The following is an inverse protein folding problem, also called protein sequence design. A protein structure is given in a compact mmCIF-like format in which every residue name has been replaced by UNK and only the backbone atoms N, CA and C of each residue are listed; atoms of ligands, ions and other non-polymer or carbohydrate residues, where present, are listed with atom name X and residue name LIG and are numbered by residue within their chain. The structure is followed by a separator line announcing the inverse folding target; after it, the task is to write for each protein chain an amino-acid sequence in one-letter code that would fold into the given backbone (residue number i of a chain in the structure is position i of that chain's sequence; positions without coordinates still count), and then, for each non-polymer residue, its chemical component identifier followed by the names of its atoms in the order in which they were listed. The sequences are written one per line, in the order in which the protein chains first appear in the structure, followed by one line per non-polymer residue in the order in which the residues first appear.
data_IF_864249857495
#
_entry.id   IF_864249857495
#
_cell.length_a   1.000
_cell.length_b   1.000
_cell.length_c   1.000
_cell.angle_alpha   90.00
_cell.angle_beta   90.00
_cell.angle_gamma   90.00
#
_symmetry.space_group_name_H-M   'P 1'
#
loop_
_entity.id
_entity.type
_entity.pdbx_description
1 polymer ?
#
# COMPACT_ATOMS: atom_id res chain seq x y z
N UNK A 1 -26.29 -12.81 42.28
CA UNK A 1 -25.97 -13.86 40.68
C UNK A 1 -27.14 -13.69 39.84
N UNK A 2 -26.38 -12.29 38.68
CA UNK A 2 -27.20 -12.27 37.25
C UNK A 2 -26.62 -12.73 36.18
N UNK A 3 -27.50 -14.16 35.98
CA UNK A 3 -27.08 -14.85 34.81
C UNK A 3 -27.72 -13.77 33.57
N UNK A 4 -26.12 -13.48 33.21
CA UNK A 4 -26.30 -12.75 31.92
C UNK A 4 -26.68 -13.79 30.47
N UNK A 5 -27.76 -13.76 30.05
CA UNK A 5 -28.48 -14.27 29.05
C UNK A 5 -27.90 -13.64 27.49
N UNK A 6 -26.58 -14.85 26.86
CA UNK A 6 -26.21 -14.80 25.80
C UNK A 6 -27.09 -14.74 24.56
N UNK A 7 -27.34 -13.67 23.74
CA UNK A 7 -28.14 -12.91 22.41
C UNK A 7 -26.50 -13.40 21.45
N UNK A 8 -27.51 -14.58 20.94
CA UNK A 8 -26.31 -14.79 19.58
C UNK A 8 -26.75 -13.72 18.83
N UNK A 9 -25.93 -13.21 17.87
CA UNK A 9 -25.47 -12.45 17.46
C UNK A 9 -26.43 -12.93 15.82
N UNK A 10 -27.49 -12.96 15.23
CA UNK A 10 -27.73 -13.49 13.92
C UNK A 10 -27.10 -12.79 12.60
N UNK A 11 -25.97 -13.62 12.33
CA UNK A 11 -25.18 -13.26 10.96
C UNK A 11 -26.26 -12.83 9.73
N UNK A 12 -26.31 -11.87 9.87
CA UNK A 12 -27.44 -11.01 8.51
C UNK A 12 -26.19 -11.91 7.41
N UNK A 13 -26.98 -12.60 6.52
CA UNK A 13 -26.56 -13.88 5.33
C UNK A 13 -27.18 -12.68 4.14
N UNK A 14 -26.57 -11.69 4.11
CA UNK A 14 -26.18 -11.09 2.83
C UNK A 14 -25.97 -11.71 1.78
N UNK A 15 -26.91 -12.22 0.91
CA UNK A 15 -26.65 -12.73 -0.18
C UNK A 15 -25.39 -11.99 -1.46
N UNK A 16 -24.31 -12.75 -1.06
CA UNK A 16 -22.96 -11.91 -1.94
C UNK A 16 -23.35 -12.15 -3.11
N UNK A 17 -24.07 -11.55 -4.46
CA UNK A 17 -24.04 -11.65 -5.42
C UNK A 17 -22.58 -12.36 -6.26
N UNK A 18 -22.68 -13.07 -7.08
CA UNK A 18 -21.86 -14.32 -7.46
C UNK A 18 -22.15 -14.61 -8.91
N UNK A 19 -21.72 -14.32 -10.58
CA UNK A 19 -21.95 -14.54 -11.30
C UNK A 19 -21.92 -15.91 -11.65
N UNK A 20 -23.02 -16.62 -12.35
CA UNK A 20 -23.28 -18.10 -12.60
C UNK A 20 -21.62 -18.17 -13.77
N UNK A 21 -21.67 -19.91 -13.90
CA UNK A 21 -20.53 -20.34 -15.19
C UNK A 21 -20.63 -19.72 -16.65
N UNK A 22 -22.12 -20.06 -16.56
CA UNK A 22 -21.97 -19.24 -18.46
C UNK A 22 -22.02 -17.85 -18.25
N UNK A 23 -22.37 -17.07 -17.40
CA UNK A 23 -21.92 -15.60 -17.19
C UNK A 23 -20.90 -15.45 -17.08
N UNK A 24 -19.83 -15.82 -16.73
CA UNK A 24 -18.07 -15.80 -16.91
C UNK A 24 -17.69 -16.41 -18.18
N UNK A 25 -18.05 -17.47 -18.51
CA UNK A 25 -17.91 -17.94 -20.05
C UNK A 25 -18.78 -16.70 -21.42
N UNK A 26 -19.40 -16.01 -21.04
CA UNK A 26 -19.57 -15.49 -22.15
C UNK A 26 -18.95 -14.10 -21.77
N UNK A 27 -18.81 -13.37 -20.48
CA UNK A 27 -18.08 -12.13 -20.60
C UNK A 27 -16.49 -12.67 -21.24
N UNK A 28 -15.77 -13.67 -21.02
CA UNK A 28 -14.74 -13.97 -21.32
C UNK A 28 -15.32 -14.17 -23.09
N UNK A 29 -15.62 -14.54 -23.01
CA UNK A 29 -15.50 -14.20 -24.90
C UNK A 29 -16.13 -13.42 -25.39
N UNK A 30 -16.63 -12.47 -25.04
CA UNK A 30 -16.99 -11.07 -25.14
C UNK A 30 -15.66 -10.13 -24.93
N UNK A 31 -15.14 -10.51 -24.25
CA UNK A 31 -13.88 -9.59 -23.74
C UNK A 31 -12.66 -10.19 -24.87
N UNK A 32 -12.80 -10.99 -25.49
CA UNK A 32 -11.57 -11.80 -26.54
C UNK A 32 -11.54 -11.34 -28.17
N UNK A 33 -13.61 -11.10 -28.09
CA UNK A 33 -14.22 -11.47 -29.63
C UNK A 33 -14.52 -9.56 -30.03
N UNK A 34 -14.42 -9.06 -28.82
CA UNK A 34 -15.21 -7.77 -29.13
C UNK A 34 -14.16 -6.56 -28.69
N UNK A 35 -13.41 -5.79 -29.38
CA UNK A 35 -12.23 -4.91 -29.18
C UNK A 35 -12.71 -3.97 -28.40
N UNK A 36 -13.98 -3.29 -28.89
CA UNK A 36 -14.52 -2.36 -28.40
C UNK A 36 -15.28 -2.36 -27.19
N UNK A 37 -15.74 -3.73 -26.44
CA UNK A 37 -16.42 -3.88 -25.56
C UNK A 37 -15.17 -4.09 -24.15
N UNK A 38 -14.13 -4.29 -24.75
CA UNK A 38 -12.64 -4.40 -23.75
C UNK A 38 -12.47 -3.49 -23.69
N UNK A 39 -12.02 -1.96 -24.56
CA UNK A 39 -11.75 -0.85 -24.29
C UNK A 39 -12.30 -0.28 -23.36
N UNK A 40 -13.79 0.11 -23.56
CA UNK A 40 -14.83 0.63 -22.51
C UNK A 40 -14.99 -0.37 -21.56
N UNK A 41 -14.47 -1.40 -21.43
CA UNK A 41 -14.24 -2.33 -19.80
C UNK A 41 -13.37 -2.14 -19.17
N UNK A 42 -12.21 -1.46 -20.13
CA UNK A 42 -10.94 -1.36 -19.22
C UNK A 42 -10.83 0.61 -18.24
N UNK A 43 -11.48 1.53 -19.51
CA UNK A 43 -11.72 2.29 -19.56
C UNK A 43 -12.51 2.98 -18.25
N UNK A 44 -13.79 1.94 -18.06
CA UNK A 44 -14.52 2.04 -16.87
C UNK A 44 -14.24 1.44 -15.49
N UNK A 45 -12.93 0.66 -15.67
CA UNK A 45 -12.36 0.65 -14.57
C UNK A 45 -11.04 1.42 -13.90
N UNK A 46 -10.62 1.73 -15.12
CA UNK A 46 -9.42 3.20 -14.50
C UNK A 46 -10.48 4.76 -14.46
N UNK A 47 -11.77 4.57 -14.81
CA UNK A 47 -11.99 5.71 -14.12
C UNK A 47 -12.61 5.24 -12.63
N UNK A 48 -13.02 4.58 -12.52
CA UNK A 48 -13.54 3.94 -11.06
C UNK A 48 -12.52 3.75 -10.09
N UNK A 49 -11.09 3.32 -10.67
CA UNK A 49 -9.82 3.64 -9.97
C UNK A 49 -9.46 4.99 -9.47
N UNK A 50 -9.75 5.66 -10.43
CA UNK A 50 -9.20 7.33 -10.42
C UNK A 50 -10.48 7.89 -9.58
N UNK A 51 -11.60 7.93 -9.80
CA UNK A 51 -12.53 8.27 -8.92
C UNK A 51 -12.32 7.71 -7.29
N UNK A 52 -12.21 6.49 -6.71
CA UNK A 52 -11.49 5.78 -5.56
C UNK A 52 -10.58 6.69 -5.49
N UNK A 53 -9.32 6.91 -5.80
CA UNK A 53 -7.97 7.98 -6.06
C UNK A 53 -8.41 9.39 -5.15
N UNK A 54 -9.58 9.94 -5.83
CA UNK A 54 -10.15 11.75 -5.87
C UNK A 54 -11.05 11.24 -4.49
N UNK A 55 -11.59 10.13 -4.04
CA UNK A 55 -12.25 10.37 -3.34
C UNK A 55 -12.11 9.85 -2.08
N UNK A 56 -11.26 9.24 -2.10
CA UNK A 56 -9.61 8.35 -1.24
C UNK A 56 -9.49 10.17 -0.39
N UNK A 57 -9.78 10.14 1.21
CA UNK A 57 -8.52 11.29 2.07
C UNK A 57 -7.60 11.15 2.06
N UNK A 58 -7.05 10.03 1.51
CA UNK A 58 -5.89 9.30 1.46
C UNK A 58 -5.32 10.19 0.03
N UNK A 59 -4.39 11.42 0.72
CA UNK A 59 -3.52 12.00 -0.40
C UNK A 59 -2.30 11.52 -1.03
N UNK A 60 -2.51 11.07 -2.13
CA UNK A 60 -1.19 10.24 -2.32
C UNK A 60 -0.26 10.91 -2.73
N UNK A 61 -0.16 12.45 -2.89
CA UNK A 61 0.90 13.13 -3.03
C UNK A 61 1.64 13.60 -1.88
N UNK A 62 0.81 13.50 -0.86
CA UNK A 62 1.50 13.45 0.85
C UNK A 62 1.56 12.58 1.33
N UNK A 63 1.17 11.00 0.75
CA UNK A 63 1.04 9.49 1.26
C UNK A 63 3.03 9.18 1.45
N UNK A 64 3.31 9.93 2.42
CA UNK A 64 4.90 9.72 2.65
C UNK A 64 5.41 11.17 3.08
N UNK A 65 4.47 11.66 4.01
CA UNK A 65 5.10 13.16 4.40
C UNK A 65 6.76 13.31 5.05
N UNK A 66 7.45 14.51 4.76
CA UNK A 66 8.51 14.13 5.52
C UNK A 66 8.91 13.98 7.45
N UNK A 67 9.20 12.82 7.53
CA UNK A 67 9.47 12.96 9.23
C UNK A 67 10.87 12.77 9.66
N UNK A 68 10.82 13.08 10.76
CA UNK A 68 12.26 13.35 11.79
C UNK A 68 12.51 11.51 11.85
N UNK A 69 14.00 10.90 11.32
CA UNK A 69 13.77 9.94 11.09
C UNK A 69 13.97 9.15 12.38
N UNK A 70 14.12 7.77 13.24
CA UNK A 70 14.37 7.21 14.26
C UNK A 70 15.72 6.76 14.87
N UNK A 71 15.60 6.98 16.02
CA UNK A 71 17.03 6.69 16.34
C UNK A 71 17.22 4.65 16.06
N UNK A 72 16.45 3.90 15.86
CA UNK A 72 16.27 2.64 15.54
C UNK A 72 16.39 2.88 13.95
N UNK A 73 16.02 3.35 13.04
CA UNK A 73 16.51 3.85 11.51
C UNK A 73 18.29 4.55 11.22
N UNK A 74 18.38 4.94 11.97
CA UNK A 74 19.63 5.77 12.18
C UNK A 74 20.85 4.78 12.26
N UNK A 75 20.59 3.99 13.02
CA UNK A 75 21.45 2.26 13.35
C UNK A 75 21.26 1.68 12.03
N UNK A 76 20.36 1.69 12.05
CA UNK A 76 20.25 0.89 10.61
C UNK A 76 20.72 1.19 9.52
N UNK A 77 20.68 2.22 9.23
CA UNK A 77 21.59 3.00 8.31
C UNK A 77 22.92 3.01 8.20
N UNK A 78 23.52 2.99 9.71
CA UNK A 78 24.87 3.06 9.45
C UNK A 78 25.58 1.98 9.37
N UNK A 79 24.78 0.43 9.77
CA UNK A 79 24.61 -0.48 9.29
C UNK A 79 24.85 -0.81 8.06
N UNK A 80 23.95 -0.33 7.25
CA UNK A 80 23.40 -0.58 5.71
C UNK A 80 25.07 -0.15 4.87
N UNK A 81 25.23 0.79 5.35
CA UNK A 81 26.80 1.87 4.94
C UNK A 81 27.71 0.87 4.67
N UNK A 82 27.77 0.20 5.95
CA UNK A 82 29.22 -0.67 6.42
C UNK A 82 28.88 -1.92 5.34
N UNK A 83 27.65 -2.07 4.54
CA UNK A 83 27.56 -3.90 4.06
C UNK A 83 27.27 -3.50 2.25
N UNK A 84 27.86 -2.71 1.64
CA UNK A 84 28.22 -2.44 0.14
C UNK A 84 26.45 -1.92 -0.46
N UNK A 85 25.99 -0.50 0.23
CA UNK A 85 24.27 -0.20 0.09
C UNK A 85 24.77 -0.22 -1.58
N UNK A 86 23.46 -0.61 -2.05
CA UNK A 86 23.48 0.18 -3.71
C UNK A 86 23.25 1.77 -3.73
N UNK A 87 24.13 2.69 -5.08
CA UNK A 87 23.93 3.83 -4.87
C UNK A 87 22.56 4.91 -4.24
N UNK A 88 21.43 3.97 -4.65
CA UNK A 88 20.02 4.77 -4.14
C UNK A 88 20.47 4.66 -2.34
N UNK A 89 20.48 3.18 -1.94
CA UNK A 89 20.34 2.84 -0.39
C UNK A 89 21.55 4.01 0.11
N UNK A 90 22.58 4.18 -0.29
CA UNK A 90 23.41 5.46 -0.18
C UNK A 90 23.48 6.63 0.07
N UNK A 91 22.34 6.38 -0.33
CA UNK A 91 21.77 8.41 -0.49
C UNK A 91 20.87 8.56 0.53
N UNK A 92 19.66 6.94 0.48
CA UNK A 92 18.60 7.13 1.56
C UNK A 92 19.31 6.98 2.72
N UNK A 93 20.66 6.56 2.97
CA UNK A 93 21.28 6.45 4.10
C UNK A 93 21.84 7.83 4.80
N UNK A 94 22.17 8.44 4.08
CA UNK A 94 22.78 9.67 4.27
C UNK A 94 22.35 10.64 4.91
N UNK A 95 20.89 10.48 3.40
CA UNK A 95 19.50 11.65 4.22
C UNK A 95 19.12 11.14 5.61
N UNK A 96 18.89 10.10 5.78
CA UNK A 96 18.67 9.62 7.19
C UNK A 96 19.24 9.89 8.37
N UNK A 97 20.74 9.80 8.36
CA UNK A 97 21.54 10.10 9.04
C UNK A 97 21.50 11.92 9.19
N UNK A 98 21.71 12.43 8.39
CA UNK A 98 22.20 13.48 8.56
C UNK A 98 20.27 14.17 8.72
N UNK A 99 19.13 13.41 8.78
CA UNK A 99 17.95 14.65 9.11
C UNK A 99 18.05 13.68 10.76
N UNK A 100 18.27 12.29 10.51
CA UNK A 100 18.28 12.27 12.55
C UNK A 100 19.76 13.39 13.13
N UNK A 101 20.77 13.69 12.93
CA UNK A 101 21.49 13.94 13.02
C UNK A 101 21.05 15.79 13.20
N UNK A 102 20.62 16.55 12.25
CA UNK A 102 20.18 18.18 12.39
C UNK A 102 18.78 17.98 12.76
N UNK A 103 18.08 16.79 13.46
CA UNK A 103 16.52 16.74 13.46
C UNK A 103 15.95 17.43 12.61
N UNK A 104 16.35 17.08 11.08
CA UNK A 104 15.45 17.72 9.65
C UNK A 104 14.52 16.50 9.54
N UNK A 105 13.30 17.09 8.80
CA UNK A 105 12.54 16.35 8.37
C UNK A 105 13.25 15.26 6.63
N UNK A 106 12.82 14.14 6.70
CA UNK A 106 13.51 12.97 5.58
C UNK A 106 12.30 12.76 4.77
N UNK A 107 12.25 13.14 3.52
CA UNK A 107 11.14 12.20 2.54
C UNK A 107 11.00 10.51 3.36
N UNK A 108 10.07 10.30 3.90
CA UNK A 108 9.55 8.90 4.17
C UNK A 108 10.13 8.13 3.01
N UNK A 109 10.54 7.74 1.64
CA UNK A 109 11.13 7.09 0.60
C UNK A 109 12.19 6.67 1.05
N UNK A 110 12.63 7.43 1.82
CA UNK A 110 13.74 6.96 2.49
C UNK A 110 14.31 5.88 3.46
N UNK A 111 13.59 7.03 4.09
CA UNK A 111 13.01 6.23 5.68
C UNK A 111 12.11 4.89 5.43
N UNK A 112 11.34 4.29 4.32
CA UNK A 112 10.71 2.78 3.56
C UNK A 112 12.00 2.44 3.55
N UNK A 113 12.79 2.74 2.20
CA UNK A 113 14.26 1.81 2.21
C UNK A 113 14.78 1.20 3.66
N UNK A 114 15.19 2.43 4.49
CA UNK A 114 15.70 1.65 5.71
C UNK A 114 14.53 0.41 6.77
N UNK A 115 13.75 0.92 6.55
CA UNK A 115 12.67 0.25 7.45
C UNK A 115 12.71 -1.16 6.49
N UNK A 116 12.74 -1.38 5.17
CA UNK A 116 12.47 -2.50 4.45
C UNK A 116 14.12 -3.72 4.80
N UNK A 117 15.34 -2.55 4.75
CA UNK A 117 16.33 -3.56 5.24
C UNK A 117 16.10 -4.03 6.83
N UNK A 118 15.16 -3.49 7.79
CA UNK A 118 14.89 -3.56 9.26
C UNK A 118 14.23 -4.80 9.21
N UNK A 119 13.27 -4.93 8.23
CA UNK A 119 12.35 -6.21 7.90
C UNK A 119 12.97 -7.33 7.84
N UNK A 120 14.07 -6.93 6.34
CA UNK A 120 14.57 -8.13 5.78
C UNK A 120 15.51 -8.69 6.48
N UNK A 121 15.69 -8.26 8.09
CA UNK A 121 17.10 -8.83 8.97
C UNK A 121 16.09 -9.58 9.89
N UNK A 122 15.26 -9.78 10.08
CA UNK A 122 14.32 -10.48 10.92
C UNK A 122 14.10 -11.75 10.55
#
# INVERSE_FOLDING_TARGET
MARYKGYKIQKDMRYKWKPSKTQKREFAERMATDTAYSEAYHQRKEQRAEKRRSTSKFDYQTAGGEYIPTESQNKAAFELLNLNPTPEQKEACNMVLYGYSCKEKVHHDFIHLINEYIRNKK
#
